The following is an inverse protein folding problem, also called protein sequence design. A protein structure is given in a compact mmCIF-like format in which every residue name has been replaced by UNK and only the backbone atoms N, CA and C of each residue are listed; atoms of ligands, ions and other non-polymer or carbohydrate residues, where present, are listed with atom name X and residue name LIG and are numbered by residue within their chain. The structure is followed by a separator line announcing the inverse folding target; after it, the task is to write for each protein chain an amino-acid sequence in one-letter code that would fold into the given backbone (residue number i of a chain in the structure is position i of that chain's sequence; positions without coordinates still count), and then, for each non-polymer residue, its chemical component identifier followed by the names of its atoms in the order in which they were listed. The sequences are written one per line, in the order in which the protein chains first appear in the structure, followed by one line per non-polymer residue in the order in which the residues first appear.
data_IF_059779390454
#
_entry.id   IF_059779390454
#
_cell.length_a   1.000
_cell.length_b   1.000
_cell.length_c   1.000
_cell.angle_alpha   90.00
_cell.angle_beta   90.00
_cell.angle_gamma   90.00
#
_symmetry.space_group_name_H-M   'P 1'
#
loop_
_entity.id
_entity.type
_entity.pdbx_description
1 polymer ?
#
# COMPACT_ATOMS: atom_id res chain seq x y z
N UNK A 1 -19.70 59.38 -20.03
CA UNK A 1 -18.90 58.82 -20.87
C UNK A 1 -18.27 57.45 -19.59
N UNK A 2 -18.86 56.56 -19.69
CA UNK A 2 -18.70 54.88 -18.82
C UNK A 2 -17.64 54.24 -19.50
N UNK A 3 -16.40 53.94 -19.50
CA UNK A 3 -15.97 53.33 -19.85
C UNK A 3 -15.80 52.15 -18.89
N UNK A 4 -16.33 50.47 -19.77
CA UNK A 4 -16.84 49.50 -19.19
C UNK A 4 -15.35 48.57 -19.66
N UNK A 5 -14.84 48.41 -18.38
CA UNK A 5 -13.65 47.14 -18.49
C UNK A 5 -13.44 46.12 -18.18
N UNK A 6 -13.73 45.00 -19.56
CA UNK A 6 -14.14 43.78 -19.62
C UNK A 6 -12.66 43.42 -19.20
N UNK A 7 -12.96 42.59 -17.81
CA UNK A 7 -11.95 42.08 -17.34
C UNK A 7 -12.08 40.22 -18.39
N UNK A 8 -10.91 40.37 -19.16
CA UNK A 8 -11.18 39.07 -19.82
C UNK A 8 -10.69 37.85 -18.60
N UNK A 9 -11.02 37.06 -17.63
CA UNK A 9 -10.51 35.89 -17.23
C UNK A 9 -10.00 34.76 -18.17
N UNK A 10 -8.54 34.83 -18.16
CA UNK A 10 -7.87 33.42 -18.81
C UNK A 10 -7.79 32.26 -18.09
N UNK A 11 -8.39 31.44 -18.14
CA UNK A 11 -8.74 30.40 -17.24
C UNK A 11 -7.86 29.50 -18.32
N UNK A 12 -6.53 29.39 -17.19
CA UNK A 12 -5.10 28.47 -18.12
C UNK A 12 -5.78 27.04 -17.34
N UNK A 13 -5.48 26.15 -18.64
CA UNK A 13 -6.16 24.72 -18.54
C UNK A 13 -4.83 24.21 -17.23
N UNK A 14 -5.75 23.61 -16.03
CA UNK A 14 -4.94 22.92 -15.53
C UNK A 14 -4.27 21.50 -15.84
N UNK A 15 -3.11 21.60 -16.35
CA UNK A 15 -2.39 20.19 -17.29
C UNK A 15 -2.40 19.72 -15.68
N UNK A 16 -3.27 18.03 -14.90
CA UNK A 16 -3.28 16.96 -14.57
C UNK A 16 -1.13 16.62 -15.20
N UNK A 17 -0.22 16.42 -13.99
CA UNK A 17 0.55 16.29 -14.63
C UNK A 17 0.42 14.65 -14.03
N UNK A 18 1.24 14.21 -15.06
CA UNK A 18 1.61 12.54 -14.33
C UNK A 18 2.62 11.93 -13.22
N UNK A 19 1.58 11.29 -12.45
CA UNK A 19 2.73 11.07 -11.36
C UNK A 19 3.68 10.16 -11.70
N UNK A 20 4.43 10.44 -11.19
CA UNK A 20 6.14 9.76 -11.21
C UNK A 20 6.81 9.04 -10.17
N UNK A 21 7.20 8.12 -9.97
CA UNK A 21 7.81 7.40 -9.01
C UNK A 21 9.40 6.31 -9.60
N UNK A 22 10.45 6.69 -9.28
CA UNK A 22 11.83 5.97 -9.31
C UNK A 22 12.38 5.64 -7.87
N UNK A 23 12.46 4.44 -7.78
CA UNK A 23 13.44 3.31 -6.78
C UNK A 23 14.71 3.87 -6.94
N UNK A 24 15.28 3.82 -5.77
CA UNK A 24 17.20 3.64 -5.79
C UNK A 24 17.62 2.50 -6.63
N UNK A 25 18.68 2.41 -6.63
CA UNK A 25 19.56 1.00 -7.10
C UNK A 25 19.22 -0.21 -5.81
N UNK A 26 19.30 0.60 -4.23
CA UNK A 26 19.52 -0.06 -2.94
C UNK A 26 17.76 -0.55 -3.62
N UNK A 27 17.33 -1.86 -2.28
CA UNK A 27 16.10 -2.12 -2.35
C UNK A 27 15.33 -1.32 -1.36
N UNK A 28 14.30 -1.17 -1.99
CA UNK A 28 13.24 -0.02 -1.36
C UNK A 28 12.42 -0.75 -0.04
N UNK A 29 12.35 -0.81 1.10
CA UNK A 29 12.17 -1.31 2.17
C UNK A 29 10.44 -1.57 1.67
N UNK A 30 9.58 -2.63 1.77
CA UNK A 30 8.25 -2.48 1.89
C UNK A 30 7.71 -3.43 3.43
N UNK A 31 6.74 -2.46 4.17
CA UNK A 31 6.17 -2.88 5.18
C UNK A 31 4.79 -3.33 4.85
N UNK A 32 4.64 -4.34 4.87
CA UNK A 32 3.01 -4.84 5.39
C UNK A 32 2.49 -5.15 6.86
N UNK A 33 1.39 -4.57 6.96
CA UNK A 33 0.57 -4.76 8.02
C UNK A 33 -0.64 -5.47 7.72
N UNK A 34 -0.85 -6.83 8.50
CA UNK A 34 -1.67 -7.69 8.42
C UNK A 34 -2.69 -7.37 9.23
N UNK A 35 -4.04 -6.61 9.28
CA UNK A 35 -4.67 -6.29 10.61
C UNK A 35 -6.14 -6.66 10.37
N UNK A 36 -6.64 -6.05 11.26
CA UNK A 36 -8.47 -6.25 11.02
C UNK A 36 -9.09 -5.40 12.09
N UNK A 37 -10.14 -4.88 11.45
CA UNK A 37 -10.93 -3.97 12.44
C UNK A 37 -11.72 -4.93 13.65
N UNK A 38 -11.73 -6.54 13.03
CA UNK A 38 -12.18 -7.14 14.40
C UNK A 38 -11.37 -7.50 15.79
N UNK A 39 -9.68 -7.23 15.53
CA UNK A 39 -8.72 -7.57 16.23
C UNK A 39 -8.46 -6.41 17.29
N UNK A 40 -9.02 -6.63 18.64
CA UNK A 40 -8.72 -6.19 19.49
C UNK A 40 -7.32 -5.66 19.98
N UNK A 41 -6.34 -6.16 19.41
CA UNK A 41 -4.86 -6.08 19.37
C UNK A 41 -4.21 -5.18 18.21
N UNK A 42 -4.84 -5.14 17.48
CA UNK A 42 -4.59 -4.35 15.86
C UNK A 42 -4.91 -3.00 15.71
N UNK A 43 -5.45 -1.89 16.29
CA UNK A 43 -5.39 -0.82 16.34
C UNK A 43 -4.19 0.31 17.05
N UNK A 44 -3.40 -0.70 17.79
CA UNK A 44 -1.92 0.11 18.00
C UNK A 44 -0.88 -0.14 16.72
N UNK A 45 -1.09 -1.21 15.99
CA UNK A 45 -0.20 -1.50 15.06
C UNK A 45 -0.63 -0.94 13.63
N UNK A 46 -1.81 -0.59 13.75
CA UNK A 46 -2.75 0.27 12.53
C UNK A 46 -1.99 1.80 12.91
N UNK A 47 -2.37 2.44 14.44
CA UNK A 47 -1.57 3.85 14.48
C UNK A 47 0.10 3.78 14.24
N UNK A 48 0.60 2.77 14.69
CA UNK A 48 1.90 2.92 14.32
C UNK A 48 2.51 3.21 12.74
N UNK A 49 1.90 1.84 12.23
CA UNK A 49 1.77 2.02 10.55
C UNK A 49 1.52 3.48 9.59
N UNK A 50 0.38 4.22 10.69
CA UNK A 50 0.26 5.66 10.22
C UNK A 50 0.93 6.62 10.75
N UNK A 51 1.87 6.44 11.75
CA UNK A 51 2.55 7.67 11.48
C UNK A 51 3.53 7.25 11.34
N UNK A 52 3.95 6.16 9.72
CA UNK A 52 4.67 6.60 9.04
C UNK A 52 4.43 7.50 7.67
N UNK A 53 3.60 8.06 7.86
CA UNK A 53 2.93 9.19 7.27
C UNK A 53 3.57 10.57 7.33
N UNK A 54 4.62 10.90 8.58
CA UNK A 54 5.44 12.00 8.71
C UNK A 54 6.92 11.49 8.98
N UNK A 55 6.90 10.53 8.20
CA UNK A 55 8.80 10.26 7.46
C UNK A 55 9.06 10.94 6.64
N UNK A 56 10.00 11.71 6.42
CA UNK A 56 10.31 11.89 5.34
C UNK A 56 11.00 11.10 3.79
N UNK A 57 11.19 9.75 4.62
CA UNK A 57 11.93 8.67 3.70
C UNK A 57 10.16 8.24 3.18
N UNK A 58 9.11 8.23 3.52
CA UNK A 58 8.42 7.75 2.92
C UNK A 58 8.08 8.02 1.45
N UNK A 59 7.94 6.71 0.85
CA UNK A 59 7.50 6.33 -0.42
C UNK A 59 9.09 6.53 -1.37
N UNK A 60 10.13 7.38 -0.45
CA UNK A 60 11.32 7.14 -1.23
C UNK A 60 12.52 5.59 -0.35
N UNK A 61 12.22 5.73 0.70
CA UNK A 61 13.28 4.34 1.51
C UNK A 61 12.37 3.30 1.73
N UNK A 62 10.76 3.53 1.99
CA UNK A 62 10.24 2.25 2.16
C UNK A 62 8.44 2.72 1.53
N UNK A 63 7.89 1.26 1.62
CA UNK A 63 6.62 1.57 1.54
C UNK A 63 5.79 0.98 1.78
N UNK A 64 5.08 1.74 2.51
CA UNK A 64 3.71 0.68 3.57
C UNK A 64 2.79 0.79 3.20
N UNK A 65 2.09 -0.79 3.63
CA UNK A 65 0.84 -1.02 3.09
C UNK A 65 -0.11 -1.78 4.31
N UNK A 66 -1.58 -1.76 4.46
CA UNK A 66 -2.34 -2.62 5.63
C UNK A 66 -3.40 -3.73 4.34
N UNK A 67 -2.75 -4.63 4.70
CA UNK A 67 -3.88 -5.48 4.19
C UNK A 67 -5.07 -6.06 5.34
N UNK A 68 -6.25 -5.15 4.93
CA UNK A 68 -7.31 -5.65 6.01
C UNK A 68 -7.96 -7.60 5.81
N UNK A 69 -7.52 -8.57 6.72
CA UNK A 69 -7.65 -9.95 6.53
C UNK A 69 -9.17 -10.05 7.32
N UNK A 70 -10.11 -10.91 6.39
CA UNK A 70 -11.20 -11.68 6.89
C UNK A 70 -11.33 -12.42 7.85
N UNK A 71 -10.66 -13.09 8.15
CA UNK A 71 -10.92 -14.61 9.01
C UNK A 71 -11.06 -13.71 10.45
N UNK A 72 -11.57 -12.73 10.31
CA UNK A 72 -12.21 -11.72 11.83
C UNK A 72 -13.54 -11.70 11.29
N UNK A 73 -13.78 -11.50 10.76
CA UNK A 73 -15.81 -11.16 10.29
C UNK A 73 -16.64 -11.79 10.65
N UNK A 74 -16.10 -13.52 11.40
CA UNK A 74 -17.15 -14.31 12.09
C UNK A 74 -17.55 -13.73 13.88
N UNK A 75 -16.69 -13.16 13.98
CA UNK A 75 -17.09 -12.21 14.91
C UNK A 75 -18.15 -11.29 15.15
N UNK A 76 -19.27 -11.12 14.43
CA UNK A 76 -19.87 -9.88 14.34
C UNK A 76 -19.87 -8.76 13.74
N UNK A 77 -18.59 -8.25 13.17
CA UNK A 77 -18.34 -7.30 12.43
C UNK A 77 -17.46 -7.23 11.05
N UNK A 78 -18.26 -6.68 10.39
CA UNK A 78 -17.77 -7.29 9.16
C UNK A 78 -16.72 -6.10 8.43
N UNK A 79 -15.18 -6.18 8.31
CA UNK A 79 -14.42 -5.01 8.29
C UNK A 79 -14.81 -4.58 6.79
N UNK A 80 -14.62 -3.70 6.50
CA UNK A 80 -15.29 -3.04 4.97
C UNK A 80 -14.37 -2.83 4.19
N UNK A 81 -12.89 -3.07 4.89
CA UNK A 81 -11.74 -3.09 3.80
C UNK A 81 -11.35 -4.26 3.97
N UNK A 82 -11.66 -5.67 4.56
CA UNK A 82 -11.09 -6.85 4.51
C UNK A 82 -11.61 -7.66 3.23
N UNK A 83 -10.78 -8.55 2.12
CA UNK A 83 -10.60 -9.32 1.32
C UNK A 83 -10.24 -10.87 1.48
N UNK A 84 -10.65 -11.97 0.92
CA UNK A 84 -10.19 -13.47 1.03
C UNK A 84 -8.79 -13.15 0.77
N UNK A 85 -8.60 -12.32 -0.45
CA UNK A 85 -7.23 -12.47 -1.01
C UNK A 85 -6.13 -11.49 -0.43
N UNK A 86 -6.20 -11.28 0.40
CA UNK A 86 -5.56 -10.28 1.81
C UNK A 86 -5.08 -11.42 3.23
N UNK A 87 -5.78 -12.02 3.43
CA UNK A 87 -5.92 -13.57 4.39
C UNK A 87 -5.24 -14.33 3.20
N UNK A 88 -5.00 -14.83 2.01
CA UNK A 88 -4.28 -15.78 1.52
C UNK A 88 -3.73 -15.06 0.76
N UNK A 89 -2.45 -13.57 0.86
CA UNK A 89 -1.73 -13.45 0.33
C UNK A 89 -0.52 -13.81 1.79
N UNK A 90 -1.28 -13.42 2.91
CA UNK A 90 -0.61 -14.09 4.27
C UNK A 90 -0.35 -15.44 4.60
N UNK A 91 -1.52 -16.38 4.27
CA UNK A 91 -0.85 -17.52 3.95
C UNK A 91 -0.23 -17.96 2.90
N UNK A 92 0.51 -17.02 1.70
CA UNK A 92 1.22 -17.25 0.82
C UNK A 92 2.91 -16.86 1.19
N UNK A 93 2.94 -16.23 2.61
CA UNK A 93 3.56 -16.36 3.23
C UNK A 93 4.32 -16.84 4.22
N UNK A 94 3.16 -17.58 4.62
CA UNK A 94 3.49 -18.98 5.45
C UNK A 94 3.98 -20.42 4.51
N UNK A 95 3.11 -20.01 3.31
CA UNK A 95 3.68 -21.37 2.70
C UNK A 95 5.04 -21.31 1.98
N UNK A 96 5.76 -20.27 1.86
CA UNK A 96 6.53 -19.66 1.62
C UNK A 96 7.87 -19.59 2.30
N UNK A 97 7.61 -19.85 4.08
CA UNK A 97 8.55 -19.69 5.31
C UNK A 97 8.65 -18.37 5.57
N UNK A 98 8.10 -17.44 4.86
CA UNK A 98 8.55 -16.11 5.43
C UNK A 98 7.86 -15.78 6.81
N UNK A 99 6.64 -16.57 7.36
CA UNK A 99 5.70 -15.97 8.20
C UNK A 99 5.62 -17.74 8.99
N UNK A 100 6.03 -17.03 10.09
CA UNK A 100 5.47 -18.43 11.10
C UNK A 100 4.18 -19.18 10.96
N UNK A 101 2.93 -18.19 11.34
CA UNK A 101 1.75 -18.40 10.49
C UNK A 101 0.95 -17.41 10.58
N UNK A 102 -0.43 -17.76 10.02
CA UNK A 102 -1.14 -16.54 9.99
C UNK A 102 -1.69 -15.56 11.14
N UNK A 103 -1.54 -14.96 11.44
CA UNK A 103 -2.14 -13.93 12.82
C UNK A 103 -1.93 -12.36 12.76
N UNK A 104 -3.32 -11.57 13.84
CA UNK A 104 -3.12 -10.17 13.44
C UNK A 104 -2.70 -9.69 14.74
N UNK A 105 -2.36 -8.50 14.86
CA UNK A 105 -1.45 -7.87 14.10
C UNK A 105 -0.19 -8.55 13.60
N UNK A 106 -0.14 -9.23 12.26
CA UNK A 106 1.01 -9.92 11.80
C UNK A 106 1.80 -8.51 10.47
N UNK A 107 3.05 -8.37 11.27
CA UNK A 107 3.95 -7.26 10.22
C UNK A 107 5.46 -7.75 9.78
N UNK A 108 5.28 -8.06 8.19
CA UNK A 108 6.17 -8.52 6.95
C UNK A 108 6.45 -7.57 7.14
N UNK A 109 8.59 -7.35 7.19
CA UNK A 109 9.07 -6.35 6.25
C UNK A 109 10.32 -6.97 5.47
N UNK A 110 9.85 -6.62 4.07
CA UNK A 110 10.91 -7.56 3.14
C UNK A 110 10.70 -8.94 3.11
N UNK A 111 9.39 -9.09 3.00
CA UNK A 111 9.77 -10.94 3.01
C UNK A 111 9.76 -11.66 4.20
N UNK A 112 10.45 -10.75 5.62
CA UNK A 112 10.47 -11.17 6.85
C UNK A 112 9.49 -11.21 8.18
N UNK A 113 8.95 -11.88 8.54
CA UNK A 113 8.28 -11.67 9.44
C UNK A 113 8.82 -10.80 10.76
N UNK A 114 8.25 -9.79 11.24
CA UNK A 114 9.03 -8.48 11.98
C UNK A 114 8.12 -8.76 13.07
N UNK A 115 8.82 -9.40 14.13
CA UNK A 115 8.28 -9.50 15.65
C UNK A 115 8.56 -8.60 16.77
N UNK A 116 9.73 -8.02 16.44
CA UNK A 116 10.42 -6.64 17.52
C UNK A 116 9.34 -5.68 17.72
N UNK A 117 8.15 -5.54 16.79
CA UNK A 117 7.44 -4.47 16.96
C UNK A 117 6.78 -4.74 18.31
N UNK A 118 6.25 -6.17 18.41
CA UNK A 118 5.84 -6.67 20.10
C UNK A 118 6.75 -6.51 21.23
N UNK A 119 8.26 -6.47 20.78
CA UNK A 119 8.98 -6.27 22.29
C UNK A 119 9.47 -4.77 22.17
N UNK A 120 8.19 -3.66 21.33
CA UNK A 120 8.56 -2.47 21.65
C UNK A 120 9.68 -1.89 20.67
N UNK A 121 9.88 -2.49 19.59
CA UNK A 121 10.69 -1.96 18.71
C UNK A 121 10.12 -0.96 17.48
N UNK A 122 10.40 0.11 17.16
CA UNK A 122 9.64 0.73 16.03
C UNK A 122 10.10 1.49 14.86
N UNK A 123 11.48 1.25 14.71
CA UNK A 123 12.47 0.94 13.29
C UNK A 123 12.89 -0.17 13.07
N UNK A 124 12.79 -0.71 12.03
CA UNK A 124 13.90 -1.92 11.82
C UNK A 124 15.23 -1.52 10.67
N UNK A 125 15.80 -2.36 10.14
CA UNK A 125 17.76 -1.83 9.54
C UNK A 125 16.86 -2.11 8.31
N UNK A 126 17.06 -1.11 7.59
CA UNK A 126 17.05 -1.13 6.03
C UNK A 126 18.05 -2.00 5.09
N UNK A 127 17.06 -2.77 3.82
CA UNK A 127 18.12 -3.71 2.96
C UNK A 127 18.55 -2.76 1.85
N UNK A 128 19.80 -2.65 2.12
CA UNK A 128 20.74 -2.07 1.00
C UNK A 128 21.04 -2.80 -0.42
N UNK A 129 20.55 -3.80 -0.09
CA UNK A 129 21.14 -4.92 -1.28
C UNK A 129 20.85 -4.07 -2.80
N UNK A 130 21.55 -3.99 -3.79
CA UNK A 130 21.25 -3.62 -4.77
C UNK A 130 20.51 -4.56 -5.89
N UNK A 131 19.35 -4.30 -6.31
CA UNK A 131 18.26 -5.30 -6.62
C UNK A 131 18.06 -4.41 -8.14
N UNK A 132 18.66 -3.14 -8.78
CA UNK A 132 18.30 -2.66 -10.14
C UNK A 132 17.29 -1.64 -9.94
N UNK A 133 16.81 -0.83 -10.77
CA UNK A 133 15.52 0.49 -10.13
C UNK A 133 14.50 0.00 -10.81
N UNK A 134 13.17 0.36 -10.01
CA UNK A 134 11.67 -0.17 -10.39
C UNK A 134 11.18 1.40 -11.36
N UNK A 135 11.09 1.76 -12.01
CA UNK A 135 10.07 3.42 -12.88
C UNK A 135 8.80 2.80 -12.96
N UNK A 136 7.78 3.69 -12.26
CA UNK A 136 6.63 3.95 -12.60
C UNK A 136 6.05 5.08 -13.05
N UNK A 137 4.83 5.51 -13.57
CA UNK A 137 4.26 6.27 -14.73
C UNK A 137 2.57 6.18 -14.26
N UNK A 138 1.91 6.50 -13.60
CA UNK A 138 0.58 6.83 -13.42
C UNK A 138 0.14 7.90 -14.22
N UNK A 139 -0.52 7.57 -15.57
CA UNK A 139 -0.85 9.23 -16.09
C UNK A 139 -2.87 8.52 -16.32
N UNK A 140 -3.77 9.86 -15.52
CA UNK A 140 -4.56 9.21 -15.06
C UNK A 140 -4.92 7.83 -14.32
N UNK A 141 -5.23 6.91 -16.15
CA UNK A 141 -5.43 5.28 -15.63
C UNK A 141 -4.36 4.31 -16.37
N UNK A 142 -3.81 5.36 -16.62
CA UNK A 142 -3.06 4.05 -17.54
C UNK A 142 -2.01 4.28 -16.95
N UNK A 143 -1.53 3.22 -16.19
CA UNK A 143 0.12 2.63 -15.41
C UNK A 143 0.87 2.26 -16.17
N UNK A 144 2.09 2.78 -16.17
CA UNK A 144 3.44 2.08 -16.47
C UNK A 144 4.39 1.56 -15.98
N UNK A 145 5.27 0.34 -16.34
CA UNK A 145 6.26 0.19 -15.24
C UNK A 145 6.90 -0.72 -16.18
N UNK A 146 8.64 -0.18 -15.41
CA UNK A 146 9.92 -1.03 -16.18
C UNK A 146 10.62 -0.87 -15.18
N UNK A 147 11.48 -2.22 -14.58
CA UNK A 147 12.21 -2.79 -14.33
C UNK A 147 13.42 -3.23 -14.50
N UNK A 148 14.75 -2.57 -14.67
CA UNK A 148 16.25 -2.93 -15.27
C UNK A 148 16.39 -4.15 -13.92
N UNK A 149 16.22 -4.70 -13.27
CA UNK A 149 17.04 -5.90 -12.20
C UNK A 149 16.76 -6.98 -13.40
N UNK A 150 18.06 -7.81 -12.70
CA UNK A 150 18.24 -9.46 -13.49
C UNK A 150 17.05 -10.14 -13.30
N UNK A 151 16.46 -10.06 -12.39
CA UNK A 151 15.11 -11.37 -12.08
C UNK A 151 13.66 -10.57 -12.41
N UNK A 152 12.95 -10.41 -13.34
CA UNK A 152 11.78 -10.26 -13.49
C UNK A 152 10.37 -11.14 -13.35
N UNK A 153 9.30 -10.84 -12.94
CA UNK A 153 7.93 -11.70 -13.30
C UNK A 153 6.85 -11.06 -13.13
N UNK A 154 6.39 -10.74 -11.81
CA UNK A 154 4.56 -10.15 -11.79
C UNK A 154 5.25 -8.72 -11.40
N UNK A 155 4.51 -8.07 -12.02
CA UNK A 155 4.03 -6.51 -11.59
C UNK A 155 2.62 -6.56 -10.51
N UNK A 156 3.01 -6.19 -9.10
CA UNK A 156 1.88 -6.11 -8.03
C UNK A 156 1.45 -4.03 -8.16
N UNK A 157 0.48 -3.70 -7.90
CA UNK A 157 -0.31 -2.75 -8.21
C UNK A 157 -1.29 -2.59 -7.21
N UNK A 158 -1.21 -1.94 -5.97
CA UNK A 158 -2.38 -1.65 -4.93
C UNK A 158 -2.33 -0.40 -4.99
N UNK A 159 -3.88 0.08 -4.99
CA UNK A 159 -4.63 1.64 -4.61
C UNK A 159 -4.69 1.51 -3.26
N UNK A 160 -4.03 2.55 -2.83
CA UNK A 160 -4.26 2.78 -1.71
C UNK A 160 -5.05 3.79 -0.68
N UNK A 161 -5.46 3.36 -0.08
CA UNK A 161 -6.56 4.45 1.08
C UNK A 161 -5.93 5.04 2.07
N UNK A 162 -5.67 6.34 2.75
CA UNK A 162 -5.59 7.10 3.34
C UNK A 162 -6.02 7.78 4.38
N UNK A 163 -6.14 7.90 5.60
CA UNK A 163 -7.39 8.81 6.41
C UNK A 163 -8.82 8.28 6.51
N UNK A 164 -8.68 6.58 6.16
CA UNK A 164 -10.11 5.92 6.62
C UNK A 164 -10.83 5.65 7.80
N UNK A 165 -12.37 6.15 8.00
CA UNK A 165 -12.36 6.23 9.40
C UNK A 165 -13.31 5.64 9.59
N UNK A 166 -13.98 4.64 10.44
CA UNK A 166 -14.73 3.31 10.69
C UNK A 166 -15.51 3.66 11.61
N UNK A 167 -16.67 3.74 12.18
CA UNK A 167 -17.34 3.47 13.72
C UNK A 167 -17.28 2.28 13.77
N UNK A 168 -17.08 1.61 14.33
CA UNK A 168 -16.75 0.31 14.21
C UNK A 168 -18.68 -0.12 15.42
N UNK A 169 -19.29 -1.11 14.91
CA UNK A 169 -20.48 -1.72 15.14
C UNK A 169 -20.47 -2.78 16.73
N UNK A 170 -20.05 -3.46 16.03
CA UNK A 170 -19.70 -5.08 16.64
C UNK A 170 -18.53 -5.97 16.85
N UNK A 171 -18.04 -6.96 17.45
CA UNK A 171 -16.74 -7.14 17.76
C UNK A 171 -16.09 -7.01 18.97
N UNK A 172 -14.76 -7.08 18.89
CA UNK A 172 -13.75 -7.07 19.89
C UNK A 172 -13.39 -5.43 20.49
N UNK A 173 -13.71 -4.65 19.35
CA UNK A 173 -13.55 -3.45 19.00
C UNK A 173 -15.01 -2.55 18.98
N UNK A 174 -15.88 -2.97 19.32
CA UNK A 174 -17.06 -2.35 19.24
C UNK A 174 -17.17 -1.15 20.24
N UNK A 175 -17.80 0.15 19.51
CA UNK A 175 -17.93 1.43 20.30
C UNK A 175 -16.72 2.24 19.82
N UNK A 176 -15.65 1.80 19.33
CA UNK A 176 -14.20 2.36 18.61
C UNK A 176 -14.76 3.10 17.49
N UNK A 177 -13.86 4.47 17.30
CA UNK A 177 -13.51 5.24 16.03
C UNK A 177 -12.12 4.50 15.72
N UNK A 178 -12.09 3.70 14.49
CA UNK A 178 -10.59 3.26 13.87
C UNK A 178 -10.22 4.30 12.76
N UNK A 179 -9.17 5.21 12.98
CA UNK A 179 -8.98 5.30 11.68
C UNK A 179 -7.49 5.03 11.27
N UNK A 180 -7.87 4.65 10.15
CA UNK A 180 -6.77 3.54 8.76
C UNK A 180 -6.00 4.84 7.84
N UNK A 181 -4.08 4.16 7.74
CA UNK A 181 -3.73 4.72 6.51
C UNK A 181 -2.87 3.71 5.91
N UNK A 182 -2.83 3.91 4.31
CA UNK A 182 -1.78 2.86 3.86
C UNK A 182 -3.06 1.29 3.65
N UNK A 183 -4.50 1.70 3.29
CA UNK A 183 -5.26 0.56 3.67
C UNK A 183 -5.52 0.64 2.38
N UNK A 184 -5.01 -1.23 1.76
CA UNK A 184 -4.89 -1.92 0.26
C UNK A 184 -6.56 -1.79 -0.06
N UNK A 185 -6.83 -0.72 -0.80
CA UNK A 185 -8.59 -1.06 -1.35
C UNK A 185 -8.47 -2.15 -2.53
N UNK A 186 -7.47 -1.77 -3.59
CA UNK A 186 -7.29 -2.83 -4.33
C UNK A 186 -5.94 -3.08 -4.84
N UNK A 187 -5.95 -4.51 -5.41
CA UNK A 187 -4.40 -5.17 -5.22
C UNK A 187 -4.72 -5.84 -6.70
N UNK A 188 -3.97 -5.78 -7.66
CA UNK A 188 -3.92 -5.52 -9.21
C UNK A 188 -2.48 -6.45 -9.01
N UNK A 189 -2.24 -7.82 -9.63
CA UNK A 189 -1.22 -8.56 -10.42
C UNK A 189 -1.41 -8.72 -11.92
N UNK A 190 -0.10 -8.44 -12.27
CA UNK A 190 0.15 -8.38 -13.98
C UNK A 190 1.19 -8.94 -14.22
N UNK A 191 1.41 -10.63 -15.00
CA UNK A 191 2.01 -11.08 -15.42
C UNK A 191 3.21 -10.12 -16.74
N UNK A 192 4.25 -10.63 -16.25
CA UNK A 192 5.34 -10.20 -17.28
C UNK A 192 6.81 -10.34 -17.08
N UNK A 193 7.80 -9.83 -17.54
CA UNK A 193 8.72 -9.71 -17.45
C UNK A 193 9.38 -8.66 -17.16
N UNK A 194 9.99 -7.39 -17.72
CA UNK A 194 10.51 -6.21 -16.99
C UNK A 194 9.74 -4.97 -17.70
N UNK A 195 8.45 -4.52 -18.64
CA UNK A 195 7.84 -4.08 -18.56
C UNK A 195 6.83 -3.64 -18.72
N UNK A 196 5.63 -3.07 -18.11
CA UNK A 196 4.23 -3.41 -18.23
C UNK A 196 3.28 -1.82 -18.57
N UNK A 197 2.32 -2.30 -18.97
CA UNK A 197 1.40 -1.47 -19.12
C UNK A 197 -0.14 -1.60 -18.94
N UNK A 198 -0.56 -1.09 -17.31
CA UNK A 198 -2.02 -1.40 -17.00
C UNK A 198 -3.05 -0.53 -17.32
N UNK A 199 -4.18 -0.54 -18.16
CA UNK A 199 -5.07 0.52 -17.08
C UNK A 199 -5.45 -0.17 -16.04
N UNK A 200 -5.67 0.76 -15.11
CA UNK A 200 -6.17 0.77 -13.83
C UNK A 200 -7.99 1.18 -13.68
N UNK A 201 -7.79 0.01 -12.55
CA UNK A 201 -9.53 0.50 -12.13
C UNK A 201 -10.15 1.97 -11.74
N UNK A 202 -11.29 2.46 -12.13
CA UNK A 202 -11.20 3.54 -10.89
C UNK A 202 -11.32 3.43 -9.42
N UNK A 203 -10.42 3.95 -8.76
CA UNK A 203 -10.31 4.01 -7.41
C UNK A 203 -11.57 3.73 -6.28
N UNK A 204 -11.17 2.85 -6.11
CA UNK A 204 -12.38 2.38 -4.66
C UNK A 204 -12.80 3.42 -3.92
N UNK A 205 -13.73 4.01 -4.13
CA UNK A 205 -14.71 5.16 -3.36
C UNK A 205 -15.21 4.16 -1.94
N UNK A 206 -14.23 5.00 -0.58
CA UNK A 206 -13.90 4.53 0.70
C UNK A 206 -14.50 5.23 1.97
N UNK A 207 -14.41 6.22 1.70
CA UNK A 207 -13.90 7.61 2.50
C UNK A 207 -13.00 8.38 2.51
N UNK A 208 -11.66 7.66 1.94
CA UNK A 208 -10.42 7.91 2.15
C UNK A 208 -10.36 9.61 2.13
N UNK A 209 -9.37 9.96 2.67
CA UNK A 209 -9.31 11.71 2.24
C UNK A 209 -8.29 11.78 1.18
N UNK A 210 -7.16 10.56 0.69
CA UNK A 210 -6.22 10.86 -0.44
C UNK A 210 -6.13 9.66 -0.76
N UNK A 211 -5.27 9.12 -2.00
CA UNK A 211 -5.19 7.89 -2.40
C UNK A 211 -3.32 8.15 -2.75
N UNK A 212 -3.18 6.72 -2.51
CA UNK A 212 -1.54 6.43 -3.21
C UNK A 212 -1.63 5.39 -3.60
N UNK A 213 -0.55 5.13 -4.71
CA UNK A 213 -0.07 3.90 -5.01
C UNK A 213 1.22 3.38 -4.48
N UNK A 214 1.32 1.99 -4.04
CA UNK A 214 2.21 1.32 -4.21
C UNK A 214 2.64 0.05 -5.24
N UNK A 215 3.68 -0.17 -6.24
CA UNK A 215 3.81 -1.13 -6.36
C UNK A 215 5.24 -1.53 -6.53
N UNK A 216 5.21 -2.79 -6.81
CA UNK A 216 6.40 -4.03 -6.51
C UNK A 216 6.62 -4.86 -7.52
N UNK A 217 7.66 -5.61 -8.05
CA UNK A 217 7.77 -6.77 -8.64
C UNK A 217 8.37 -8.03 -7.86
N UNK A 218 8.31 -8.57 -8.21
CA UNK A 218 8.11 -10.47 -7.48
C UNK A 218 8.84 -11.69 -9.19
N UNK A 219 9.33 -12.44 -8.68
CA UNK A 219 9.63 -13.68 -9.23
C UNK A 219 8.24 -14.28 -9.45
N UNK A 220 8.25 -14.81 -10.71
CA UNK A 220 6.59 -15.58 -10.84
C UNK A 220 6.32 -16.71 -9.79
N UNK A 221 5.52 -16.61 -9.12
CA UNK A 221 5.03 -17.61 -8.11
C UNK A 221 5.06 -17.12 -7.08
N UNK A 222 5.63 -16.30 -6.98
CA UNK A 222 6.60 -16.43 -5.15
C UNK A 222 6.13 -14.81 -4.32
N UNK A 223 6.38 -14.76 -3.43
CA UNK A 223 5.54 -13.52 -2.43
C UNK A 223 7.31 -12.53 -2.02
N UNK A 224 8.30 -13.11 -2.40
CA UNK A 224 9.65 -12.37 -2.64
C UNK A 224 9.52 -11.13 -3.20
N UNK A 225 9.35 -9.64 -2.87
CA UNK A 225 9.86 -8.50 -3.55
C UNK A 225 11.18 -8.15 -3.96
N UNK A 226 11.42 -7.80 -4.98
CA UNK A 226 12.68 -7.49 -5.34
C UNK A 226 12.93 -6.27 -5.51
N UNK A 227 12.02 -5.52 -5.84
CA UNK A 227 11.37 -3.68 -5.97
C UNK A 227 10.31 -3.27 -5.52
N UNK A 228 10.35 -1.96 -4.96
CA UNK A 228 8.88 -0.64 -4.59
C UNK A 228 9.35 0.36 -5.23
N UNK A 229 8.20 0.96 -5.32
CA UNK A 229 7.70 2.26 -5.67
C UNK A 229 6.48 2.68 -5.20
N UNK A 230 6.53 4.15 -4.49
CA UNK A 230 4.97 4.05 -4.11
C UNK A 230 5.38 6.00 -3.98
N UNK A 231 3.81 6.24 -3.96
CA UNK A 231 3.57 7.66 -3.61
C UNK A 231 1.65 8.49 -3.59
N UNK A 232 1.75 9.06 -3.10
CA UNK A 232 0.81 10.14 -3.78
C UNK A 232 -0.25 10.06 -5.02
N UNK A 233 -1.52 10.59 -5.29
CA UNK A 233 -2.13 10.38 -6.50
C UNK A 233 -3.19 11.45 -6.24
N UNK A 234 -3.17 12.37 -6.49
CA UNK A 234 -3.65 13.16 -6.63
C UNK A 234 -5.39 13.47 -7.77
#
# INVERSE_FOLDING_TARGET
MTKWFIALLFLLPSFASAAEWTSGTSKTDVVELFTSEGCSSCPPADRWLSSLKSSPELFKEFVPMAFHVDYWDYIGWKDPFAKAAYSERQRNYVREGHVSQSYTPGIVINNKEWRQWFRGQRTWTDDTKQVGVLRAVNDKRRFKAEFDGEKAGQLHIAILGMGLTTSVKAGENRGRELTHDFVVLKLITVPGEKSWTVTLPEFPEKGQKRNAIAAWVTPNNSQTILQAVGGYVD
#
